data_IF_060198336822
#
_entry.id   IF_060198336822
#
_cell.length_a   1.000
_cell.length_b   1.000
_cell.length_c   1.000
_cell.angle_alpha   90.00
_cell.angle_beta   90.00
_cell.angle_gamma   90.00
#
_symmetry.space_group_name_H-M   'P 1'
#
loop_
_entity.id
_entity.type
_entity.pdbx_description
1 polymer ?
#
# COMPACT_ATOMS: atom_id res chain seq x y z
N UNK A 1 4.00 2.48 -16.05
CA UNK A 1 3.65 1.30 -16.41
C UNK A 1 4.62 0.17 -16.91
N UNK A 2 5.20 0.27 -18.31
CA UNK A 2 5.97 -0.24 -18.48
C UNK A 2 7.02 -0.59 -17.37
N UNK A 3 7.68 0.08 -17.33
CA UNK A 3 8.99 0.12 -15.59
C UNK A 3 8.11 -0.63 -14.37
N UNK A 4 7.18 -0.39 -14.09
CA UNK A 4 6.70 -1.31 -13.37
C UNK A 4 6.12 -2.90 -13.40
N UNK A 5 5.78 -3.25 -14.82
CA UNK A 5 5.84 -4.43 -15.44
C UNK A 5 6.90 -5.42 -15.53
N UNK A 6 8.14 -4.31 -16.17
CA UNK A 6 8.81 -5.16 -15.65
C UNK A 6 9.99 -5.18 -14.56
N UNK A 7 9.81 -4.60 -13.47
CA UNK A 7 10.23 -4.49 -12.49
C UNK A 7 9.53 -5.70 -11.25
N UNK A 8 8.00 -6.35 -11.58
CA UNK A 8 7.27 -7.40 -11.61
C UNK A 8 7.70 -8.46 -11.92
N UNK A 9 8.68 -8.28 -13.05
CA UNK A 9 8.67 -9.48 -13.62
C UNK A 9 10.49 -9.96 -13.18
N UNK A 10 11.14 -9.00 -12.77
CA UNK A 10 12.25 -8.64 -12.67
C UNK A 10 12.87 -9.03 -11.22
N UNK A 11 11.88 -9.01 -10.04
CA UNK A 11 11.93 -8.72 -8.80
C UNK A 11 11.22 -9.87 -8.70
N UNK A 12 10.08 -10.48 -8.93
CA UNK A 12 9.34 -12.02 -8.76
C UNK A 12 8.08 -11.10 -7.63
N UNK A 13 7.17 -12.22 -7.65
CA UNK A 13 5.74 -11.52 -7.68
C UNK A 13 5.70 -11.21 -5.45
N UNK A 14 6.54 -11.29 -5.11
CA UNK A 14 6.93 -10.89 -3.52
C UNK A 14 6.93 -9.25 -3.39
N UNK A 15 8.14 -9.16 -4.24
CA UNK A 15 8.55 -7.48 -3.89
C UNK A 15 7.39 -6.75 -4.18
N UNK A 16 7.76 -5.90 -2.59
CA UNK A 16 7.00 -4.45 -3.00
C UNK A 16 6.95 -3.54 -3.80
N UNK A 17 5.99 -3.11 -4.91
CA UNK A 17 6.37 -2.27 -5.15
C UNK A 17 5.43 -0.85 -5.23
N UNK A 18 5.61 0.35 -5.18
CA UNK A 18 5.20 1.25 -5.01
C UNK A 18 5.13 2.10 -5.76
N UNK A 19 3.91 2.66 -5.91
CA UNK A 19 3.64 4.18 -6.69
C UNK A 19 2.60 5.49 -6.03
N UNK A 20 3.02 6.62 -5.54
CA UNK A 20 1.84 7.56 -5.28
C UNK A 20 0.97 7.97 -5.82
N UNK A 21 -0.30 7.81 -5.36
CA UNK A 21 -1.31 7.63 -5.99
C UNK A 21 -1.85 9.40 -6.37
N UNK A 22 -1.12 10.50 -5.39
CA UNK A 22 -1.28 11.90 -6.39
C UNK A 22 -0.40 11.84 -7.78
N UNK A 23 0.65 11.43 -7.59
CA UNK A 23 1.77 11.69 -8.82
C UNK A 23 1.41 10.77 -10.13
N UNK A 24 -0.19 10.49 -10.59
CA UNK A 24 -0.46 9.74 -11.45
C UNK A 24 -1.64 10.41 -11.81
N UNK A 25 -2.48 10.59 -12.94
CA UNK A 25 -3.68 10.30 -13.42
C UNK A 25 -4.56 9.89 -12.74
N UNK A 26 -6.00 10.29 -12.15
CA UNK A 26 -6.54 9.79 -11.36
C UNK A 26 -7.10 7.94 -11.96
N UNK A 27 -7.30 8.08 -13.27
CA UNK A 27 -7.58 7.15 -14.22
C UNK A 27 -6.81 5.80 -14.49
N UNK A 28 -5.16 6.38 -13.88
CA UNK A 28 -4.06 5.60 -14.29
C UNK A 28 -4.18 4.95 -12.96
N UNK A 29 -5.10 4.79 -11.89
CA UNK A 29 -4.90 3.10 -10.69
C UNK A 29 -5.02 2.07 -11.35
N UNK A 30 -6.05 1.84 -12.71
CA UNK A 30 -6.64 0.58 -12.93
C UNK A 30 -5.18 -0.08 -13.56
N UNK A 31 -4.65 0.22 -14.57
CA UNK A 31 -3.22 -0.21 -15.39
C UNK A 31 -1.93 -0.09 -14.49
N UNK A 32 -2.11 0.62 -13.19
CA UNK A 32 -0.90 0.30 -12.16
C UNK A 32 -1.05 -0.76 -11.63
N UNK A 33 -2.59 -1.09 -10.86
CA UNK A 33 -2.52 -2.31 -10.49
C UNK A 33 -2.38 -3.41 -11.57
N UNK A 34 -3.07 -3.18 -12.44
CA UNK A 34 -2.27 -4.67 -13.36
C UNK A 34 -0.88 -4.20 -13.95
N UNK A 35 0.23 -3.45 -14.07
CA UNK A 35 1.13 -3.45 -13.99
C UNK A 35 1.85 -4.16 -12.91
N UNK A 36 0.89 -4.65 -11.75
CA UNK A 36 1.67 -5.42 -10.45
C UNK A 36 2.03 -4.16 -9.29
N UNK A 37 1.72 -3.05 -9.36
CA UNK A 37 1.92 -2.89 -7.82
C UNK A 37 1.28 -3.05 -7.12
N UNK A 38 1.61 -3.39 -5.62
CA UNK A 38 0.97 -3.67 -4.40
C UNK A 38 0.53 -2.77 -3.53
N UNK A 39 1.31 -1.50 -3.62
CA UNK A 39 1.47 -0.20 -2.50
C UNK A 39 1.47 0.88 -3.09
N UNK A 40 0.30 1.66 -2.76
CA UNK A 40 -0.41 3.36 -3.10
C UNK A 40 1.04 3.85 -1.95
N UNK A 41 1.80 3.89 -0.59
CA UNK A 41 2.67 4.08 -0.19
C UNK A 41 2.06 5.01 0.91
N UNK A 42 2.56 6.03 1.19
CA UNK A 42 1.73 6.98 2.06
C UNK A 42 0.90 7.87 2.12
N UNK A 43 -0.16 8.23 2.32
CA UNK A 43 -1.49 8.94 1.84
C UNK A 43 -1.93 9.08 3.20
N UNK A 44 -2.04 10.68 3.25
CA UNK A 44 -2.60 11.71 4.42
C UNK A 44 -4.08 12.33 3.88
N UNK A 45 -5.23 12.36 4.61
CA UNK A 45 -6.34 13.03 4.70
C UNK A 45 -6.20 14.28 5.26
N UNK A 46 -5.22 14.53 5.61
CA UNK A 46 -5.28 15.52 6.96
C UNK A 46 -3.86 16.60 6.47
N UNK A 47 -2.88 16.31 6.21
CA UNK A 47 -2.14 17.38 5.76
C UNK A 47 -1.41 16.84 4.43
N UNK A 48 -1.07 17.99 3.86
CA UNK A 48 -0.44 17.95 2.42
C UNK A 48 0.51 16.83 1.95
N UNK A 49 1.13 16.77 0.94
CA UNK A 49 2.49 16.11 0.68
C UNK A 49 3.89 17.26 1.04
N UNK A 50 4.34 16.97 1.98
CA UNK A 50 5.59 17.68 2.13
C UNK A 50 6.55 17.80 0.72
N UNK A 51 6.54 16.55 0.30
CA UNK A 51 7.54 16.44 -1.02
C UNK A 51 7.26 17.00 -2.55
N UNK A 52 5.69 16.76 -2.37
CA UNK A 52 4.95 17.56 -3.48
C UNK A 52 3.89 18.23 -3.02
N UNK A 53 3.86 19.44 -3.08
CA UNK A 53 2.70 20.41 -2.40
C UNK A 53 1.88 20.59 -3.29
N UNK A 54 1.91 20.31 -5.12
CA UNK A 54 1.58 20.66 -5.91
C UNK A 54 0.79 19.64 -5.88
N UNK A 55 0.76 18.19 -5.70
CA UNK A 55 0.29 17.00 -5.96
C UNK A 55 -0.87 16.38 -4.76
N UNK A 56 -1.76 16.61 -4.52
CA UNK A 56 -2.76 16.88 -3.72
C UNK A 56 -3.47 14.96 -3.41
N UNK A 57 -3.61 15.09 -2.12
CA UNK A 57 -4.19 13.10 -1.93
C UNK A 57 -5.44 13.22 -2.34
N UNK A 58 -5.52 12.14 -3.00
CA UNK A 58 -6.76 11.60 -3.42
C UNK A 58 -7.59 11.03 -2.14
N UNK A 59 -9.04 11.24 -2.50
CA UNK A 59 -9.91 10.93 -1.18
C UNK A 59 -9.43 9.71 -0.90
N UNK A 60 -9.78 8.87 0.00
CA UNK A 60 -9.63 7.27 0.57
C UNK A 60 -10.48 6.48 0.12
N UNK A 61 -11.86 7.16 0.43
CA UNK A 61 -13.06 6.20 -0.45
C UNK A 61 -12.64 6.19 -2.68
N UNK A 62 -12.42 7.11 -2.48
CA UNK A 62 -12.10 6.88 -4.45
C UNK A 62 -11.06 6.02 -4.76
N UNK A 63 -10.29 5.97 -3.61
CA UNK A 63 -9.19 4.37 -3.50
C UNK A 63 -9.61 3.33 -3.74
N UNK A 64 -9.79 3.38 -2.47
CA UNK A 64 -10.70 1.90 -2.03
C UNK A 64 -11.60 1.77 -3.06
N UNK A 65 -12.87 2.73 -3.82
CA UNK A 65 -13.75 1.69 -4.75
C UNK A 65 -12.74 1.17 -5.70
N UNK A 66 -11.66 2.88 -6.51
CA UNK A 66 -10.86 2.35 -7.61
C UNK A 66 -10.23 0.83 -7.42
N UNK A 67 -9.57 0.25 -6.43
CA UNK A 67 -8.97 -0.63 -5.65
C UNK A 67 -10.30 -2.10 -5.70
N UNK A 68 -11.16 -1.95 -5.75
CA UNK A 68 -12.22 -2.94 -5.37
C UNK A 68 -12.79 -3.17 -6.50
N UNK A 69 -13.17 -2.35 -7.79
CA UNK A 69 -13.16 -2.34 -9.35
C UNK A 69 -12.13 -3.27 -9.58
N UNK A 70 -10.68 -3.47 -9.40
CA UNK A 70 -9.85 -4.74 -10.10
C UNK A 70 -9.61 -5.78 -8.97
N UNK A 71 -10.37 -5.95 -7.85
CA UNK A 71 -10.89 -7.07 -7.22
C UNK A 71 -9.74 -7.00 -6.20
N UNK A 72 -8.92 -5.91 -5.59
CA UNK A 72 -7.86 -5.16 -4.45
C UNK A 72 -8.71 -4.80 -3.44
N UNK A 73 -8.19 -5.06 -1.87
CA UNK A 73 -8.53 -4.72 -0.98
C UNK A 73 -7.52 -3.74 -0.83
N UNK A 74 -7.60 -1.97 -0.60
CA UNK A 74 -6.74 -0.87 0.30
C UNK A 74 -6.94 -1.38 1.32
N UNK A 75 -5.76 -1.49 1.76
CA UNK A 75 -5.60 -1.94 3.47
C UNK A 75 -4.21 -0.75 3.77
N UNK A 76 -4.58 -0.44 5.24
CA UNK A 76 -3.84 0.15 5.59
C UNK A 76 -2.53 -0.45 6.18
N UNK A 77 -0.94 0.05 6.07
CA UNK A 77 -0.09 -0.42 6.74
C UNK A 77 0.95 0.16 7.62
N UNK A 78 2.17 -0.13 8.37
CA UNK A 78 2.87 0.39 8.88
C UNK A 78 4.28 0.26 8.17
N UNK A 79 5.05 1.57 8.11
CA UNK A 79 6.26 1.74 7.38
C UNK A 79 7.29 0.62 6.99
N UNK A 80 6.94 -0.23 8.09
CA UNK A 80 7.97 -1.43 7.81
C UNK A 80 7.10 -2.88 6.79
N UNK A 81 7.22 -3.80 6.45
CA UNK A 81 6.34 -4.46 5.90
C UNK A 81 6.14 -5.35 6.57
N UNK A 82 5.44 -6.48 6.88
CA UNK A 82 5.42 -7.57 8.06
C UNK A 82 6.38 -8.75 8.04
N UNK A 83 6.59 -8.70 6.71
CA UNK A 83 7.82 -9.92 6.13
C UNK A 83 9.13 -9.57 6.77
N UNK A 84 9.36 -8.40 7.33
CA UNK A 84 10.44 -7.65 7.88
C UNK A 84 10.20 -7.92 9.48
N UNK A 85 9.20 -7.56 9.83
CA UNK A 85 8.83 -7.00 11.66
C UNK A 85 9.85 -8.36 12.56
N UNK A 86 9.48 -9.57 11.40
CA UNK A 86 10.12 -10.82 12.61
C UNK A 86 11.07 -11.24 11.49
N UNK A 87 12.32 -10.47 11.13
CA UNK A 87 13.04 -10.71 9.93
C UNK A 87 14.55 -10.91 11.43
N UNK A 88 14.96 -11.24 11.82
CA UNK A 88 16.55 -11.22 12.40
C UNK A 88 17.53 -10.19 12.43
N UNK A 89 17.80 -9.25 12.66
CA UNK A 89 18.72 -7.78 12.38
C UNK A 89 18.20 -6.57 11.59
N UNK A 90 16.73 -7.20 10.77
CA UNK A 90 16.22 -5.27 10.53
C UNK A 90 15.43 -4.81 11.38
N UNK A 91 15.00 -5.58 12.33
CA UNK A 91 13.93 -4.59 12.85
C UNK A 91 14.81 -4.12 14.27
N UNK A 92 15.24 -2.74 15.03
CA UNK A 92 16.07 -2.57 16.55
C UNK A 92 15.13 -3.70 16.96
N UNK A 93 15.86 -4.22 18.46
CA UNK A 93 15.09 -5.31 19.61
C UNK A 93 13.80 -4.00 20.46
N UNK A 94 14.56 -2.89 20.64
CA UNK A 94 13.52 -1.79 21.40
C UNK A 94 11.80 -1.51 20.45
N UNK A 95 12.21 -1.76 19.30
CA UNK A 95 11.20 -0.94 18.27
C UNK A 95 10.21 -2.43 18.28
N UNK A 96 10.71 -3.62 17.89
CA UNK A 96 10.07 -4.67 17.76
C UNK A 96 8.39 -5.31 18.58
N UNK A 97 8.02 -4.84 19.98
CA UNK A 97 6.81 -4.90 20.69
C UNK A 97 5.99 -3.33 19.99
N UNK A 98 6.86 -2.02 20.27
CA UNK A 98 5.69 -1.25 19.98
C UNK A 98 5.22 -1.53 18.37
N UNK A 99 5.92 -1.91 17.33
CA UNK A 99 6.00 -2.69 15.95
C UNK A 99 4.80 -3.54 16.20
N UNK A 100 4.75 -4.70 16.79
CA UNK A 100 3.97 -5.89 16.94
C UNK A 100 2.63 -5.00 17.80
N UNK A 101 2.22 -4.06 18.59
CA UNK A 101 1.60 -3.46 19.25
C UNK A 101 0.50 -2.90 17.75
N UNK A 102 1.27 -1.73 17.14
CA UNK A 102 0.51 -1.04 16.30
C UNK A 102 0.14 -2.05 14.92
N UNK A 103 0.79 -2.93 14.72
CA UNK A 103 0.65 -3.96 13.42
C UNK A 103 -1.08 -5.00 13.56
N UNK A 104 -0.64 -5.16 14.76
CA UNK A 104 -2.29 -5.63 15.65
C UNK A 104 -3.49 -4.95 15.32
N UNK A 105 -3.21 -3.39 15.59
CA UNK A 105 -4.17 -2.54 15.52
C UNK A 105 -4.58 -2.27 14.24
N UNK A 106 -3.61 -1.81 13.02
CA UNK A 106 -4.00 -1.68 11.63
C UNK A 106 -4.64 -2.93 11.00
N UNK A 107 -4.21 -4.28 11.49
CA UNK A 107 -4.84 -5.50 10.85
C UNK A 107 -6.04 -5.33 11.42
N UNK A 108 -6.59 -4.66 12.53
CA UNK A 108 -8.19 -5.02 12.84
C UNK A 108 -9.23 -3.87 12.22
N UNK A 109 -8.35 -2.73 11.44
CA UNK A 109 -9.11 -1.85 10.92
C UNK A 109 -9.45 -2.40 9.67
N UNK A 110 -8.28 -2.94 8.74
CA UNK A 110 -8.82 -3.64 7.60
C UNK A 110 -10.18 -4.43 7.63
N UNK A 111 -10.43 -5.37 8.59
CA UNK A 111 -11.28 -6.40 8.61
C UNK A 111 -12.87 -5.95 8.75
N UNK A 112 -13.07 -4.57 8.46
CA UNK A 112 -14.43 -4.30 8.52
C UNK A 112 -15.65 -4.38 7.55
N UNK A 113 -15.82 -5.47 7.48
CA UNK A 113 -16.69 -6.13 6.41
C UNK A 113 -17.18 -5.73 4.46
N UNK A 114 -16.18 -6.52 4.24
CA UNK A 114 -16.15 -6.51 2.93
C UNK A 114 -16.36 -7.66 2.13
N UNK A 115 -17.37 -9.06 1.40
CA UNK A 115 -17.87 -10.03 1.24
C UNK A 115 -16.57 -10.81 0.32
N UNK A 116 -16.32 -11.75 0.78
CA UNK A 116 -15.69 -12.75 0.19
C UNK A 116 -14.98 -12.22 -1.36
N UNK A 117 -13.45 -12.34 -1.16
CA UNK A 117 -12.46 -11.91 -2.67
C UNK A 117 -11.27 -12.32 -2.26
N UNK A 118 -10.20 -13.19 -3.20
CA UNK A 118 -9.17 -13.69 -3.18
C UNK A 118 -8.48 -13.42 -2.58
N UNK A 119 -8.03 -13.94 -1.55
CA UNK A 119 -6.52 -13.87 -0.63
C UNK A 119 -5.64 -13.25 -1.69
N UNK A 120 -4.15 -12.45 -1.59
CA UNK A 120 -3.11 -12.81 -2.60
C UNK A 120 -2.29 -12.85 -0.98
#
# INVERSE_FOLDING_TARGET
>A
MRTIAVARLLTGPEMNIQVPPNLSDASSLPPLLESGINDLGGISPLTPDYVNPEAPWPHLGALERACAAEGFELRPRLPIYDEFINRPGFLDKNLAEPVRIHQRAVAQRGSGKGNEGKAT
#
